data_IF_943957893445
#
_entry.id   IF_943957893445
#
_cell.length_a   1.000
_cell.length_b   1.000
_cell.length_c   1.000
_cell.angle_alpha   90.00
_cell.angle_beta   90.00
_cell.angle_gamma   90.00
#
_symmetry.space_group_name_H-M   'P 1'
#
loop_
_entity.id
_entity.type
_entity.pdbx_description
1 polymer ?
#
# COMPACT_ATOMS: atom_id res chain seq x y z
N UNK A 1 -12.46 -25.81 -9.79
CA UNK A 1 -11.23 -25.49 -10.95
C UNK A 1 -10.97 -23.70 -10.75
N UNK A 2 -10.15 -23.97 -9.89
CA UNK A 2 -9.29 -22.71 -9.62
C UNK A 2 -8.38 -21.85 -10.93
N UNK A 3 -9.20 -20.85 -11.06
CA UNK A 3 -9.09 -19.33 -12.00
C UNK A 3 -7.26 -19.21 -12.02
N UNK A 4 -6.19 -19.54 -12.87
CA UNK A 4 -5.18 -18.90 -12.63
C UNK A 4 -5.05 -17.35 -12.26
N UNK A 5 -4.49 -17.07 -11.41
CA UNK A 5 -3.74 -15.60 -10.94
C UNK A 5 -3.56 -14.68 -12.16
N UNK A 6 -4.54 -14.17 -12.74
CA UNK A 6 -3.14 -13.35 -14.22
C UNK A 6 -2.23 -12.44 -13.77
N UNK A 7 -1.08 -12.79 -13.17
CA UNK A 7 0.07 -12.05 -13.03
C UNK A 7 0.83 -11.16 -13.67
N UNK A 8 0.25 -11.59 -14.96
CA UNK A 8 0.37 -10.59 -16.07
C UNK A 8 -0.35 -9.85 -17.28
N UNK A 9 -1.48 -8.90 -17.21
CA UNK A 9 -2.46 -8.17 -17.90
C UNK A 9 -1.63 -7.53 -18.84
N UNK A 10 -1.70 -7.63 -19.90
CA UNK A 10 -1.25 -7.23 -21.07
C UNK A 10 -1.63 -5.78 -21.01
N UNK A 11 -0.70 -4.54 -21.62
CA UNK A 11 -1.21 -3.27 -21.43
C UNK A 11 -2.23 -2.33 -22.04
N UNK A 12 -2.82 -3.05 -22.79
CA UNK A 12 -3.82 -2.64 -23.69
C UNK A 12 -5.30 -1.64 -22.88
N UNK A 13 -5.56 -1.47 -21.95
CA UNK A 13 -6.85 -0.46 -21.66
C UNK A 13 -6.38 0.48 -20.72
N UNK A 14 -5.90 1.54 -21.33
CA UNK A 14 -5.47 2.89 -20.54
C UNK A 14 -6.66 3.09 -18.94
N UNK A 15 -5.86 2.33 -18.02
CA UNK A 15 -6.08 2.38 -16.80
C UNK A 15 -6.63 3.51 -16.19
N UNK A 16 -7.29 4.10 -15.67
CA UNK A 16 -7.72 5.29 -15.12
C UNK A 16 -6.47 5.65 -13.99
N UNK A 17 -6.22 6.84 -13.30
CA UNK A 17 -5.37 7.21 -12.33
C UNK A 17 -5.71 6.57 -11.03
N UNK A 18 -6.84 6.25 -10.92
CA UNK A 18 -7.18 5.27 -9.43
C UNK A 18 -6.27 4.18 -9.31
N UNK A 19 -6.83 3.34 -11.17
CA UNK A 19 -6.26 1.62 -11.34
C UNK A 19 -5.25 1.94 -11.17
N UNK A 20 -4.52 2.71 -12.09
CA UNK A 20 -2.76 2.83 -12.48
C UNK A 20 -2.48 3.02 -10.69
N UNK A 21 -2.65 3.96 -9.82
CA UNK A 21 -2.19 4.09 -8.61
C UNK A 21 -2.44 2.30 -7.48
N UNK A 22 -3.64 2.15 -8.19
CA UNK A 22 -4.01 0.63 -7.34
C UNK A 22 -2.86 -0.48 -7.81
N UNK A 23 -2.77 -0.74 -8.97
CA UNK A 23 -1.79 -1.27 -9.47
C UNK A 23 -0.66 -0.92 -8.84
N UNK A 24 0.37 0.04 -9.17
CA UNK A 24 1.37 0.34 -8.83
C UNK A 24 1.89 -0.07 -6.61
N UNK A 25 0.85 0.35 -6.42
CA UNK A 25 0.79 -0.04 -5.10
C UNK A 25 0.78 -1.51 -4.73
N UNK A 26 -0.57 -2.14 -5.68
CA UNK A 26 -0.40 -3.37 -5.66
C UNK A 26 1.08 -4.22 -5.79
N UNK A 27 2.24 -3.81 -6.58
CA UNK A 27 3.02 -4.41 -7.25
C UNK A 27 4.00 -3.72 -6.32
N UNK A 28 4.67 -2.43 -5.43
CA UNK A 28 5.05 -2.20 -4.45
C UNK A 28 4.93 -2.59 -3.56
N UNK A 29 3.89 -3.61 -2.59
CA UNK A 29 3.20 -4.08 -1.84
C UNK A 29 3.44 -5.52 -2.10
N UNK A 30 3.29 -5.96 -3.16
CA UNK A 30 3.60 -7.46 -3.47
C UNK A 30 2.31 -8.28 -3.10
N UNK A 31 2.71 -9.49 -3.41
CA UNK A 31 1.60 -10.89 -2.71
C UNK A 31 1.98 -10.78 -1.29
N UNK A 32 0.94 -11.24 -0.89
CA UNK A 32 0.84 -11.43 0.63
C UNK A 32 0.88 -13.14 1.04
N UNK A 33 2.16 -13.24 1.25
CA UNK A 33 2.80 -14.85 1.40
C UNK A 33 2.00 -15.45 2.88
N UNK A 34 2.53 -14.66 3.57
CA UNK A 34 1.81 -15.08 4.88
C UNK A 34 1.18 -13.54 5.87
N UNK A 35 0.78 -14.03 7.17
CA UNK A 35 0.17 -13.65 8.08
C UNK A 35 1.19 -12.55 8.45
N UNK A 36 2.65 -12.27 9.15
CA UNK A 36 3.31 -11.46 9.30
C UNK A 36 3.72 -9.96 8.08
N UNK A 37 3.25 -11.05 7.25
CA UNK A 37 3.95 -9.72 5.99
C UNK A 37 2.75 -8.50 5.96
N UNK A 38 1.52 -9.52 6.44
CA UNK A 38 0.05 -8.66 6.48
C UNK A 38 0.53 -7.71 7.47
N UNK A 39 1.16 -7.54 8.47
CA UNK A 39 1.49 -6.55 9.61
C UNK A 39 2.68 -5.74 9.45
N UNK A 40 3.83 -6.56 8.55
CA UNK A 40 4.96 -5.93 8.36
C UNK A 40 3.82 -4.48 7.35
N UNK A 41 3.41 -5.06 6.49
CA UNK A 41 3.60 -3.78 5.10
C UNK A 41 2.34 -2.76 6.07
N UNK A 42 1.39 -3.22 6.78
CA UNK A 42 0.65 -1.96 7.59
C UNK A 42 1.16 -1.39 8.29
N UNK A 43 2.30 -1.90 9.18
CA UNK A 43 3.65 -1.12 9.68
C UNK A 43 4.05 0.46 8.69
N UNK A 44 4.36 -0.03 7.52
CA UNK A 44 5.44 0.28 6.53
C UNK A 44 4.06 1.26 5.87
N UNK A 45 3.30 0.99 5.47
CA UNK A 45 1.95 1.89 5.10
C UNK A 45 1.99 2.70 6.01
N UNK A 46 1.66 2.57 6.86
CA UNK A 46 1.57 3.90 8.65
C UNK A 46 2.74 4.71 8.31
N UNK A 47 4.07 4.22 8.37
CA UNK A 47 5.25 4.94 8.54
C UNK A 47 5.14 5.91 7.23
N UNK A 48 4.88 5.31 5.10
CA UNK A 48 5.06 5.87 4.63
C UNK A 48 3.66 7.48 4.94
N UNK A 49 2.48 6.90 5.36
CA UNK A 49 1.80 7.97 5.53
C UNK A 49 2.20 9.06 6.66
N UNK A 50 2.78 8.45 7.69
CA UNK A 50 3.49 9.52 8.48
C UNK A 50 4.46 10.80 7.93
N UNK A 51 5.07 9.73 6.97
CA UNK A 51 6.45 10.58 6.35
C UNK A 51 6.17 12.08 5.65
N UNK A 52 4.81 11.76 4.73
CA UNK A 52 3.64 12.06 3.87
C UNK A 52 3.59 13.06 4.10
N UNK A 53 2.69 13.17 5.53
CA UNK A 53 2.09 13.93 6.53
C UNK A 53 3.04 15.00 7.14
N UNK A 54 3.84 14.77 7.62
CA UNK A 54 5.07 15.00 8.26
C UNK A 54 5.74 16.57 7.06
N UNK A 55 5.78 15.48 5.74
CA UNK A 55 6.02 16.56 4.44
C UNK A 55 4.85 17.52 4.17
N UNK A 56 3.66 17.51 4.00
CA UNK A 56 3.14 18.26 4.25
C UNK A 56 2.48 19.11 5.55
N UNK A 57 3.33 19.10 6.76
CA UNK A 57 3.06 19.76 7.39
C UNK A 57 1.84 19.88 8.30
N UNK A 58 1.48 18.66 8.32
CA UNK A 58 0.27 18.32 9.12
C UNK A 58 0.95 17.16 10.17
N UNK A 59 1.66 17.60 11.37
CA UNK A 59 2.29 17.25 12.18
C UNK A 59 1.36 16.41 13.38
N UNK A 60 0.15 16.56 13.30
CA UNK A 60 -0.75 16.28 14.09
C UNK A 60 -1.41 14.91 14.33
N UNK A 61 -1.62 14.71 12.43
CA UNK A 61 -2.14 13.86 11.96
C UNK A 61 -0.79 12.70 11.46
N UNK A 62 0.30 13.19 11.54
CA UNK A 62 1.54 11.80 11.31
C UNK A 62 1.78 11.28 13.05
N UNK A 63 1.69 12.25 13.69
CA UNK A 63 1.66 11.47 15.44
C UNK A 63 0.71 10.84 15.43
N UNK A 64 -0.33 10.49 15.02
CA UNK A 64 -1.75 9.72 15.15
C UNK A 64 -1.39 8.30 14.15
N UNK A 65 -0.80 8.72 13.16
CA UNK A 65 -0.54 7.23 12.17
C UNK A 65 0.65 6.08 12.62
N UNK A 66 1.77 7.40 13.77
CA UNK A 66 2.86 6.76 14.25
C UNK A 66 2.36 5.86 15.98
N UNK A 67 1.67 6.63 16.34
CA UNK A 67 0.83 5.71 17.66
C UNK A 67 -0.15 4.70 16.77
N UNK A 68 -0.26 4.59 15.89
CA UNK A 68 -1.30 3.10 15.59
C UNK A 68 0.18 2.17 14.98
N UNK A 69 0.81 2.22 14.88
CA UNK A 69 2.36 1.28 14.83
C UNK A 69 2.42 0.41 16.20
N UNK A 70 2.27 1.54 16.92
CA UNK A 70 3.01 1.08 18.06
C UNK A 70 2.06 0.04 19.02
N UNK A 71 0.89 0.21 19.05
CA UNK A 71 -0.16 -0.65 19.16
C UNK A 71 -0.14 -1.78 18.13
#
# INVERSE_FOLDING_TARGET
>A
MSKPREAYRQPNELMTEAETWGCAVAQLIGPVVTESDREQRRSNALALAAAALRAAGADDLAAQAQQRIAV
#
